data_IF_339435496020
#
_entry.id   IF_339435496020
#
_cell.length_a   1.000
_cell.length_b   1.000
_cell.length_c   1.000
_cell.angle_alpha   90.00
_cell.angle_beta   90.00
_cell.angle_gamma   90.00
#
_symmetry.space_group_name_H-M   'P 1'
#
loop_
_entity.id
_entity.type
_entity.pdbx_description
1 polymer ?
#
# COMPACT_ATOMS: atom_id res chain seq x y z
N UNK A 1 30.97 1.83 1.68
CA UNK A 1 30.38 0.76 3.47
C UNK A 1 30.44 -0.73 2.41
N UNK A 2 30.43 -0.95 1.56
CA UNK A 2 30.40 -2.23 1.10
C UNK A 2 31.75 -2.05 -0.15
N UNK A 3 32.45 -3.22 -0.25
CA UNK A 3 33.84 -3.74 -1.25
C UNK A 3 33.65 -5.52 -1.39
N UNK A 4 33.69 -5.35 -2.71
CA UNK A 4 33.68 -6.92 -3.40
C UNK A 4 35.11 -7.01 -3.42
N UNK A 5 35.42 -8.41 -3.17
CA UNK A 5 36.70 -9.12 -3.29
C UNK A 5 36.79 -9.51 -4.67
N UNK A 6 38.19 -9.44 -5.12
CA UNK A 6 38.24 -10.00 -6.83
C UNK A 6 37.47 -11.61 -7.21
N UNK A 7 37.27 -12.50 -5.95
CA UNK A 7 36.81 -13.62 -5.81
C UNK A 7 34.87 -13.15 -5.94
N UNK A 8 34.48 -12.48 -5.97
CA UNK A 8 33.08 -11.75 -6.03
C UNK A 8 32.35 -11.65 -4.68
N UNK A 9 32.91 -11.84 -3.92
CA UNK A 9 32.58 -11.77 -2.20
C UNK A 9 32.17 -10.37 -1.80
N UNK A 10 31.21 -10.06 -1.89
CA UNK A 10 30.43 -8.89 -0.92
C UNK A 10 30.65 -8.74 0.55
N UNK A 11 31.47 -7.82 1.03
CA UNK A 11 31.72 -7.69 2.31
C UNK A 11 31.11 -6.20 2.73
N UNK A 12 31.36 -5.69 4.13
CA UNK A 12 31.03 -4.72 4.92
C UNK A 12 32.66 -4.32 4.88
N UNK A 13 33.19 -2.95 4.99
CA UNK A 13 34.29 -2.35 5.58
C UNK A 13 34.35 -2.26 6.33
N UNK A 14 33.47 -1.41 7.36
CA UNK A 14 33.18 -1.21 8.80
C UNK A 14 31.82 -2.24 9.24
N UNK A 15 32.12 -2.25 10.74
CA UNK A 15 30.54 -2.67 11.38
C UNK A 15 29.29 -2.02 11.08
N UNK A 16 28.28 -2.35 10.42
CA UNK A 16 26.95 -1.70 10.44
C UNK A 16 26.18 -1.84 11.46
N UNK A 17 26.66 -1.70 12.94
CA UNK A 17 25.98 -1.11 14.19
C UNK A 17 25.07 0.06 14.14
N UNK A 18 25.44 1.51 13.22
CA UNK A 18 25.16 2.00 13.04
C UNK A 18 24.35 2.37 11.94
N UNK A 19 23.47 0.91 11.04
CA UNK A 19 23.48 1.21 9.76
C UNK A 19 22.72 0.23 9.95
N UNK A 20 22.00 -0.18 11.32
CA UNK A 20 20.98 -1.16 11.31
C UNK A 20 19.50 -0.76 11.23
N UNK A 21 18.71 -1.21 10.52
CA UNK A 21 17.41 -0.77 9.61
C UNK A 21 17.65 -0.36 8.10
N UNK A 22 18.79 -0.10 7.70
CA UNK A 22 19.72 0.34 6.74
C UNK A 22 19.16 -0.15 5.22
N UNK A 23 18.83 0.00 4.14
CA UNK A 23 18.86 -0.64 3.18
C UNK A 23 19.67 0.24 2.08
N UNK A 24 20.49 -0.79 1.33
CA UNK A 24 21.35 0.02 0.21
C UNK A 24 21.71 -0.83 -0.54
N UNK A 25 22.16 0.32 -2.05
CA UNK A 25 22.03 -0.25 -3.20
C UNK A 25 23.35 -0.24 -3.57
N UNK A 26 24.08 -1.31 -4.11
CA UNK A 26 25.36 -1.53 -4.24
C UNK A 26 25.67 -2.13 -5.65
N UNK A 27 26.28 -0.84 -6.91
CA UNK A 27 26.75 -1.05 -8.42
C UNK A 27 28.10 -2.40 -7.75
N UNK A 28 27.84 -3.33 -8.71
CA UNK A 28 29.22 -4.39 -9.10
C UNK A 28 29.09 -4.18 -9.53
N UNK A 29 30.37 -3.71 -10.35
CA UNK A 29 30.86 -3.49 -11.88
C UNK A 29 31.63 -4.75 -12.29
N UNK A 30 31.55 -5.90 -12.99
CA UNK A 30 32.18 -7.08 -13.43
C UNK A 30 32.91 -6.52 -14.73
N UNK A 31 34.06 -6.45 -14.83
CA UNK A 31 34.87 -5.64 -15.82
C UNK A 31 36.05 -6.94 -16.70
N UNK A 32 35.37 -7.38 -17.30
CA UNK A 32 36.38 -8.67 -18.16
C UNK A 32 37.73 -8.55 -18.56
N UNK A 33 38.39 -9.31 -18.91
CA UNK A 33 39.55 -9.35 -19.46
C UNK A 33 39.85 -8.37 -21.04
N UNK A 34 38.23 -8.79 -22.29
CA UNK A 34 37.90 -8.27 -23.05
C UNK A 34 36.78 -8.34 -23.02
N UNK A 35 36.19 -7.36 -23.66
CA UNK A 35 34.52 -6.89 -23.80
C UNK A 35 34.15 -5.71 -23.37
N UNK A 36 32.82 -5.59 -23.07
CA UNK A 36 31.93 -4.57 -22.22
C UNK A 36 32.33 -4.96 -20.48
N UNK A 37 32.52 -3.77 -19.54
CA UNK A 37 31.92 -4.08 -18.58
C UNK A 37 30.45 -4.25 -18.05
N UNK A 38 29.89 -5.19 -17.14
CA UNK A 38 28.57 -5.68 -17.06
C UNK A 38 28.60 -5.15 -15.40
N UNK A 39 26.96 -3.62 -15.34
CA UNK A 39 26.88 -3.31 -13.87
C UNK A 39 25.86 -3.93 -13.37
N UNK A 40 25.88 -5.21 -12.14
CA UNK A 40 24.88 -5.76 -11.86
C UNK A 40 24.49 -4.64 -10.65
N UNK A 41 23.65 -4.47 -9.88
CA UNK A 41 23.25 -4.42 -8.57
C UNK A 41 22.49 -5.00 -7.23
N UNK A 42 23.25 -4.79 -6.51
CA UNK A 42 23.21 -6.25 -5.25
C UNK A 42 22.31 -5.10 -4.10
N UNK A 43 20.94 -5.29 -3.71
CA UNK A 43 20.70 -4.57 -2.87
C UNK A 43 20.90 -5.28 -1.37
N UNK A 44 21.51 -4.63 -0.38
CA UNK A 44 21.74 -5.21 1.18
C UNK A 44 20.80 -4.89 1.80
N UNK A 45 19.94 -5.47 2.41
CA UNK A 45 19.61 -5.08 4.07
C UNK A 45 20.05 -5.53 4.71
N UNK A 46 20.33 -4.66 6.16
CA UNK A 46 20.89 -4.47 6.99
C UNK A 46 19.68 -4.95 8.27
N UNK A 47 19.66 -5.66 8.69
CA UNK A 47 19.21 -5.78 10.18
C UNK A 47 19.79 -6.25 11.63
N UNK A 48 19.00 -6.19 12.63
CA UNK A 48 19.23 -6.20 13.96
C UNK A 48 18.95 -7.76 14.03
N UNK A 49 20.44 -8.43 14.63
CA UNK A 49 19.93 -9.39 14.92
C UNK A 49 18.73 -9.97 15.94
N UNK A 50 18.10 -11.07 15.76
CA UNK A 50 16.81 -11.36 16.03
C UNK A 50 16.72 -11.28 18.07
N UNK A 51 18.24 -11.62 18.31
CA UNK A 51 18.10 -11.65 19.87
C UNK A 51 18.05 -10.33 19.95
N UNK A 52 18.30 -9.03 19.73
CA UNK A 52 18.28 -8.08 20.13
C UNK A 52 17.43 -7.06 19.45
N UNK A 53 15.96 -7.73 19.09
CA UNK A 53 14.97 -6.74 19.15
C UNK A 53 14.37 -6.31 20.12
N UNK A 54 14.10 -4.94 20.77
CA UNK A 54 13.40 -4.63 21.81
C UNK A 54 12.07 -4.37 21.19
N UNK A 55 11.07 -5.24 22.12
CA UNK A 55 9.99 -4.91 21.46
C UNK A 55 9.24 -3.67 22.25
N UNK A 56 8.88 -2.87 21.53
CA UNK A 56 8.18 -1.51 21.91
C UNK A 56 7.27 -1.69 23.16
N UNK A 57 6.98 -1.24 24.38
CA UNK A 57 5.89 -1.20 25.46
C UNK A 57 4.60 -0.34 24.66
N UNK A 58 4.66 -0.04 24.11
CA UNK A 58 3.37 1.01 22.87
C UNK A 58 3.84 0.86 21.58
N UNK A 59 2.69 0.31 21.11
CA UNK A 59 2.68 -0.02 19.40
C UNK A 59 1.52 0.88 18.66
N UNK A 60 1.49 1.31 17.41
CA UNK A 60 0.15 2.18 16.83
C UNK A 60 -0.26 1.19 15.91
N UNK A 61 -1.37 0.48 15.49
CA UNK A 61 -1.75 -0.06 14.60
C UNK A 61 -2.96 1.03 13.85
N UNK A 62 -2.30 0.88 12.77
CA UNK A 62 -2.96 1.63 11.55
C UNK A 62 -3.44 0.31 10.21
N UNK A 63 -4.97 0.29 10.51
CA UNK A 63 -5.58 -0.71 9.85
C UNK A 63 -6.12 0.39 8.03
N UNK A 64 -5.86 -0.26 7.17
CA UNK A 64 -6.25 0.55 6.11
C UNK A 64 -7.24 -0.26 5.35
N UNK A 65 -8.92 0.14 5.67
CA UNK A 65 -9.94 -0.42 5.28
C UNK A 65 -10.20 -0.66 3.58
N UNK A 66 -10.45 -1.65 3.55
CA UNK A 66 -10.86 -2.40 2.00
C UNK A 66 -12.05 -2.60 1.83
N UNK A 67 -12.57 -3.44 0.85
CA UNK A 67 -13.63 -4.24 0.68
C UNK A 67 -14.06 -5.56 1.93
N UNK A 68 -13.07 -6.18 2.23
CA UNK A 68 -13.23 -7.00 3.30
C UNK A 68 -12.34 -6.35 4.55
N UNK A 69 -13.25 -7.31 6.06
CA UNK A 69 -12.97 -6.75 6.70
C UNK A 69 -11.31 -7.44 6.72
N UNK A 70 -10.43 -6.78 7.94
CA UNK A 70 -8.78 -6.89 7.65
C UNK A 70 -8.75 -7.75 9.08
N UNK A 71 -7.83 -8.23 8.89
CA UNK A 71 -7.12 -9.04 10.19
C UNK A 71 -5.65 -8.79 10.47
N UNK A 72 -5.23 -8.94 11.49
CA UNK A 72 -4.03 -8.12 12.39
C UNK A 72 -3.21 -9.88 13.44
N UNK A 73 -2.97 -10.50 13.08
CA UNK A 73 -2.34 -11.30 13.92
C UNK A 73 -1.21 -11.16 14.46
N UNK A 74 -1.60 -10.71 16.26
CA UNK A 74 0.06 -9.80 17.00
C UNK A 74 0.49 -11.27 17.06
N UNK A 75 0.60 -12.47 17.32
CA UNK A 75 1.38 -13.60 17.39
C UNK A 75 2.88 -13.29 16.83
N UNK A 76 2.57 -12.29 15.41
CA UNK A 76 4.20 -12.38 14.25
C UNK A 76 4.65 -11.14 15.39
N UNK A 77 4.50 -10.67 16.39
CA UNK A 77 5.51 -9.81 16.75
C UNK A 77 6.08 -10.49 18.09
N UNK A 78 6.38 -11.69 18.47
CA UNK A 78 6.82 -12.70 19.28
C UNK A 78 7.54 -13.94 18.77
N UNK A 79 8.93 -13.98 19.05
CA UNK A 79 9.25 -15.09 18.39
C UNK A 79 9.60 -16.37 19.09
N UNK A 80 8.86 -15.98 20.43
CA UNK A 80 9.26 -17.56 21.22
C UNK A 80 7.77 -17.23 22.02
N UNK A 81 7.03 -17.00 22.35
CA UNK A 81 5.83 -17.07 23.59
C UNK A 81 4.45 -16.39 22.44
N UNK A 82 3.30 -17.46 23.57
CA UNK A 82 1.99 -17.17 22.57
C UNK A 82 1.33 -15.70 23.42
N UNK A 83 1.16 -14.67 22.82
CA UNK A 83 0.26 -13.58 23.08
C UNK A 83 -1.14 -13.78 23.74
N UNK A 84 -1.31 -13.18 24.84
CA UNK A 84 -2.54 -12.93 25.17
C UNK A 84 -3.27 -11.86 25.75
N UNK A 85 -4.66 -12.15 25.38
CA UNK A 85 -5.33 -10.93 25.16
C UNK A 85 -6.85 -11.04 25.78
N UNK A 86 -7.39 -9.78 26.32
CA UNK A 86 -8.69 -9.96 26.94
C UNK A 86 -9.74 -9.82 25.70
N UNK A 87 -10.26 -10.94 25.65
CA UNK A 87 -11.44 -11.53 24.10
C UNK A 87 -11.90 -10.03 24.70
N UNK A 88 -12.49 -9.19 23.11
CA UNK A 88 -13.70 -7.89 23.05
C UNK A 88 -14.17 -8.49 21.79
N UNK A 89 -15.76 -8.46 22.10
CA UNK A 89 -16.71 -8.80 20.54
C UNK A 89 -17.24 -7.19 20.63
N UNK A 90 -16.71 -6.59 19.55
CA UNK A 90 -17.65 -5.14 19.36
C UNK A 90 -18.09 -5.84 17.93
N UNK A 91 -19.17 -4.50 17.26
CA UNK A 91 -19.62 -4.27 16.54
C UNK A 91 -18.54 -3.88 14.72
N UNK A 92 -17.62 -3.41 15.88
CA UNK A 92 -16.75 -2.57 14.43
C UNK A 92 -15.57 -3.38 14.62
N UNK A 93 -14.89 -3.94 15.58
CA UNK A 93 -13.47 -4.93 15.67
C UNK A 93 -14.27 -5.86 16.58
N UNK A 94 -13.13 -7.06 16.77
CA UNK A 94 -13.54 -8.57 17.56
C UNK A 94 -11.50 -8.37 17.82
N UNK A 95 -11.67 -8.71 19.20
CA UNK A 95 -10.35 -9.30 19.79
C UNK A 95 -10.32 -10.50 19.92
N UNK A 96 -9.35 -11.57 20.01
CA UNK A 96 -10.12 -12.71 20.00
C UNK A 96 -9.04 -13.32 21.49
N UNK A 97 -8.83 -14.14 21.84
CA UNK A 97 -7.88 -14.61 23.12
C UNK A 97 -6.39 -14.79 22.79
N UNK A 98 -6.48 -15.37 21.68
CA UNK A 98 -5.43 -15.64 20.72
C UNK A 98 -4.59 -14.61 19.71
N UNK A 99 -5.36 -12.96 20.42
CA UNK A 99 -4.65 -11.73 19.91
C UNK A 99 -4.76 -11.65 18.33
N UNK A 100 -5.90 -12.62 18.08
CA UNK A 100 -6.54 -12.00 16.46
C UNK A 100 -7.35 -10.76 16.22
N UNK A 101 -6.92 -9.49 15.82
CA UNK A 101 -7.72 -8.52 15.62
C UNK A 101 -8.27 -8.89 14.47
N UNK A 102 -10.06 -8.66 14.35
CA UNK A 102 -10.61 -8.34 13.02
C UNK A 102 -11.27 -7.09 13.41
N UNK A 103 -10.95 -6.37 12.56
CA UNK A 103 -11.45 -4.71 11.75
C UNK A 103 -12.29 -4.86 10.65
N UNK A 104 -13.71 -4.43 11.35
CA UNK A 104 -14.81 -4.32 9.92
C UNK A 104 -14.83 -3.02 9.75
N UNK A 105 -15.07 -1.85 10.77
CA UNK A 105 -15.18 -0.35 10.16
C UNK A 105 -14.46 0.33 11.27
N UNK A 106 -14.78 1.64 10.43
CA UNK A 106 -13.50 2.91 11.35
C UNK A 106 -13.78 2.61 12.86
N UNK A 107 -12.32 2.51 13.01
CA UNK A 107 -11.82 3.22 14.60
C UNK A 107 -11.17 4.14 14.39
N UNK A 108 -11.40 4.96 16.01
CA UNK A 108 -10.91 6.23 16.13
C UNK A 108 -9.96 5.81 17.41
N UNK A 109 -8.97 5.77 17.63
CA UNK A 109 -8.02 5.75 18.68
C UNK A 109 -8.19 4.81 19.68
N UNK A 110 -8.94 3.56 19.29
CA UNK A 110 -8.83 2.74 20.38
C UNK A 110 -7.29 1.70 21.24
N UNK A 111 -7.97 1.56 22.51
CA UNK A 111 -6.10 1.10 23.09
C UNK A 111 -6.69 -0.71 23.29
N UNK A 112 -5.94 -1.08 22.91
CA UNK A 112 -6.29 -2.37 23.23
C UNK A 112 -4.71 -2.95 23.99
N UNK A 113 -4.87 -4.13 24.89
CA UNK A 113 -4.01 -4.26 25.60
C UNK A 113 -3.37 -5.74 25.92
N UNK A 114 -2.00 -5.79 25.80
CA UNK A 114 -1.75 -7.50 25.01
C UNK A 114 -0.52 -7.89 25.80
N UNK A 115 -0.86 -8.70 27.11
CA UNK A 115 0.28 -9.21 27.18
C UNK A 115 1.22 -10.26 26.34
N UNK A 116 2.32 -10.09 26.74
CA UNK A 116 3.50 -11.32 26.23
C UNK A 116 4.65 -11.18 26.95
N UNK A 117 4.64 -12.46 27.92
CA UNK A 117 6.10 -12.58 28.12
C UNK A 117 5.71 -12.03 29.82
N UNK A 118 4.78 -12.03 30.11
CA UNK A 118 4.51 -11.15 31.18
C UNK A 118 4.26 -9.43 31.07
N UNK A 119 4.63 -9.27 30.19
CA UNK A 119 4.38 -7.80 29.96
C UNK A 119 3.76 -7.01 28.76
N UNK A 120 2.88 -6.21 29.77
CA UNK A 120 1.98 -5.44 28.62
C UNK A 120 2.35 -4.71 27.69
N UNK A 121 1.82 -4.82 26.71
CA UNK A 121 2.02 -4.01 25.26
C UNK A 121 0.20 -3.34 25.26
N UNK A 122 0.68 -1.68 25.00
CA UNK A 122 -0.34 -0.63 24.68
C UNK A 122 -0.99 -0.66 23.19
N UNK A 123 -1.40 -1.23 22.65
CA UNK A 123 -1.53 -1.17 20.99
C UNK A 123 -3.24 -0.23 20.87
N UNK A 124 -2.89 1.11 20.17
CA UNK A 124 -3.51 2.22 19.87
C UNK A 124 -4.21 1.69 18.05
N UNK A 125 -5.31 0.92 18.44
CA UNK A 125 -5.84 0.89 17.14
C UNK A 125 -6.49 2.28 16.20
N UNK A 126 -6.33 2.33 14.86
CA UNK A 126 -6.77 3.79 14.65
C UNK A 126 -7.04 2.77 13.10
N UNK A 127 -7.88 3.73 12.42
CA UNK A 127 -8.26 3.32 10.58
C UNK A 127 -8.05 4.49 9.68
N UNK A 128 -8.08 3.95 8.54
CA UNK A 128 -7.85 5.06 7.59
C UNK A 128 -8.94 4.35 5.98
N UNK A 129 -10.06 5.16 5.86
CA UNK A 129 -11.21 5.06 5.09
C UNK A 129 -9.97 5.66 3.52
N UNK A 130 -10.19 4.57 2.63
CA UNK A 130 -10.33 4.83 1.19
C UNK A 130 -11.27 5.85 0.39
N UNK A 131 -11.37 6.76 0.00
CA UNK A 131 -12.46 7.58 -0.66
C UNK A 131 -12.19 7.12 -2.52
N UNK A 132 -13.19 7.55 -3.20
CA UNK A 132 -12.65 7.44 -4.24
C UNK A 132 -11.52 8.65 -4.94
N UNK A 133 -11.84 10.22 -4.44
CA UNK A 133 -11.00 10.99 -4.29
C UNK A 133 -9.51 10.51 -3.98
N UNK A 134 -9.37 9.66 -3.18
CA UNK A 134 -7.96 9.51 -2.95
C UNK A 134 -7.31 8.29 -3.60
N UNK A 135 -8.54 7.76 -4.25
CA UNK A 135 -7.97 6.64 -5.37
C UNK A 135 -7.94 7.56 -6.63
N UNK A 136 -8.38 8.53 -7.05
CA UNK A 136 -7.73 9.19 -8.26
C UNK A 136 -6.88 10.05 -8.10
N UNK A 137 -6.44 10.53 -6.95
CA UNK A 137 -4.75 11.33 -6.54
C UNK A 137 -3.45 10.52 -6.13
N UNK A 138 -4.06 9.14 -6.20
CA UNK A 138 -2.60 8.63 -5.43
C UNK A 138 -1.62 8.50 -6.43
N UNK A 139 -0.38 8.29 -6.04
CA UNK A 139 0.71 7.81 -6.39
C UNK A 139 0.96 6.51 -6.43
N UNK A 140 1.71 5.97 -7.52
CA UNK A 140 2.29 4.55 -7.15
C UNK A 140 4.17 4.91 -7.23
N UNK A 141 4.61 4.00 -5.96
CA UNK A 141 5.88 4.08 -4.94
C UNK A 141 6.31 2.86 -5.13
N UNK A 142 7.31 2.50 -5.57
CA UNK A 142 7.60 1.35 -5.86
C UNK A 142 9.32 1.44 -5.22
N UNK A 143 9.27 0.83 -4.15
CA UNK A 143 10.70 0.42 -3.31
C UNK A 143 11.16 -0.82 -2.88
N UNK A 144 12.21 -0.81 -2.65
CA UNK A 144 12.36 -2.17 -1.89
C UNK A 144 12.49 -1.87 -0.13
N UNK A 145 12.19 -2.99 0.52
CA UNK A 145 12.14 -2.65 1.82
C UNK A 145 12.22 -4.19 2.49
N UNK A 146 12.52 -4.87 3.92
CA UNK A 146 12.21 -5.87 4.29
C UNK A 146 10.96 -5.73 5.13
N UNK A 147 10.04 -6.61 5.66
CA UNK A 147 8.49 -6.30 5.58
C UNK A 147 8.66 -4.98 7.03
N UNK A 148 9.37 -5.45 8.14
CA UNK A 148 9.27 -4.67 9.33
C UNK A 148 9.77 -2.94 9.01
N UNK A 149 10.67 -3.01 7.93
CA UNK A 149 10.82 -1.52 7.33
C UNK A 149 9.98 -0.96 7.06
N UNK A 150 8.79 -1.88 6.27
CA UNK A 150 7.68 -0.49 5.61
C UNK A 150 7.02 -0.18 6.49
N UNK A 151 7.01 -0.77 7.55
CA UNK A 151 6.10 -0.48 8.83
C UNK A 151 6.56 1.09 9.09
N UNK A 152 8.03 0.45 9.54
CA UNK A 152 9.06 1.89 9.95
C UNK A 152 8.88 2.84 8.87
N UNK A 153 9.17 2.94 7.37
CA UNK A 153 8.56 3.74 6.45
C UNK A 153 7.85 4.75 6.07
N UNK A 154 6.57 3.82 7.02
CA UNK A 154 5.34 4.41 6.63
C UNK A 154 5.37 5.59 7.78
N UNK A 155 5.26 4.89 9.00
CA UNK A 155 5.70 5.54 10.02
C UNK A 155 7.16 6.72 10.78
N UNK A 156 7.62 6.69 9.86
CA UNK A 156 8.88 7.96 9.44
C UNK A 156 8.14 9.18 8.76
N UNK A 157 7.51 8.42 7.70
CA UNK A 157 6.63 9.69 6.54
C UNK A 157 5.62 10.45 6.90
N UNK A 158 4.84 9.86 8.41
CA UNK A 158 4.10 10.58 8.93
C UNK A 158 4.26 11.19 10.16
N UNK A 159 5.29 10.85 10.77
CA UNK A 159 6.42 11.51 11.67
C UNK A 159 7.05 12.82 10.76
N UNK A 160 7.55 12.93 9.66
CA UNK A 160 8.20 13.77 9.44
C UNK A 160 7.15 14.81 8.56
N UNK A 161 6.10 14.82 8.35
CA UNK A 161 5.00 15.52 8.06
C UNK A 161 3.68 15.86 8.54
N UNK A 162 4.12 16.06 9.91
CA UNK A 162 2.63 16.55 11.13
C UNK A 162 1.40 17.02 10.90
N UNK A 163 1.44 17.99 9.64
CA UNK A 163 0.52 19.19 8.62
C UNK A 163 0.05 17.87 7.67
N UNK A 164 0.36 16.44 7.38
CA UNK A 164 0.01 15.55 5.94
C UNK A 164 -0.52 14.32 6.67
N UNK A 165 -1.37 13.27 6.60
CA UNK A 165 -1.92 12.31 6.47
C UNK A 165 -1.92 11.65 5.18
N UNK A 166 -0.77 10.06 5.70
CA UNK A 166 -0.33 9.30 4.28
C UNK A 166 -0.87 8.16 4.45
N UNK A 167 -2.15 7.62 3.43
CA UNK A 167 -3.11 6.82 3.21
C UNK A 167 -2.43 6.12 2.26
N UNK A 168 -1.87 4.59 2.84
CA UNK A 168 -1.26 3.70 1.99
C UNK A 168 -2.53 2.68 1.12
N UNK A 169 -3.13 3.49 -0.24
CA UNK A 169 -4.37 2.64 -0.44
C UNK A 169 -4.32 1.09 -0.31
N UNK A 170 -2.87 0.68 -1.13
CA UNK A 170 -3.32 -0.63 -1.63
C UNK A 170 -1.30 -0.74 -1.33
N UNK A 171 -0.99 -2.25 -1.49
CA UNK A 171 0.24 -2.92 -1.27
C UNK A 171 0.37 -3.77 -2.07
N UNK A 172 1.21 -4.20 -3.24
CA UNK A 172 1.41 -5.21 -3.84
C UNK A 172 3.10 -5.42 -3.40
N UNK A 173 3.32 -6.75 -2.95
CA UNK A 173 4.74 -7.35 -2.39
C UNK A 173 4.93 -8.31 -3.11
N UNK A 174 6.68 -8.06 -3.81
CA UNK A 174 7.51 -9.51 -3.86
C UNK A 174 8.29 -9.59 -3.11
N UNK A 175 7.40 -10.48 -2.10
CA UNK A 175 7.98 -10.75 -1.00
C UNK A 175 9.85 -11.98 -1.52
N UNK A 176 9.97 -12.49 -2.74
CA UNK A 176 11.13 -12.93 -3.12
C UNK A 176 12.16 -11.93 -3.25
N UNK A 177 11.76 -10.51 -3.35
CA UNK A 177 13.17 -9.65 -3.84
C UNK A 177 13.09 -8.57 -2.62
N UNK A 178 11.56 -8.78 -1.95
CA UNK A 178 11.44 -7.48 -0.55
C UNK A 178 11.40 -6.18 -1.67
N UNK A 179 10.14 -6.43 -2.96
CA UNK A 179 10.00 -4.90 -3.68
C UNK A 179 8.79 -4.79 -3.51
N UNK A 180 8.28 -4.28 -3.64
CA UNK A 180 7.10 -3.23 -2.92
C UNK A 180 6.44 -2.31 -4.30
N UNK A 181 5.08 -2.73 -4.08
CA UNK A 181 4.30 -1.24 -5.00
C UNK A 181 3.48 -0.60 -4.36
N UNK A 182 3.45 0.14 -3.70
CA UNK A 182 2.50 1.00 -2.69
C UNK A 182 1.72 2.32 -3.62
N UNK A 183 0.57 2.09 -3.25
CA UNK A 183 -0.38 2.59 -4.25
C UNK A 183 -0.84 4.19 -2.72
N UNK A 184 -0.19 5.22 -2.98
CA UNK A 184 -0.31 6.08 -1.94
C UNK A 184 -0.95 7.69 -2.14
N UNK A 185 -1.87 7.59 -1.18
CA UNK A 185 -2.10 9.57 -1.58
C UNK A 185 -2.47 10.10 -0.55
N UNK A 186 -2.26 11.46 -0.28
CA UNK A 186 -1.91 12.67 0.85
C UNK A 186 -2.90 13.33 0.85
N UNK A 187 -3.39 13.77 2.29
CA UNK A 187 -4.28 14.74 2.88
C UNK A 187 -3.30 15.57 3.25
N UNK A 188 -3.82 16.75 3.49
CA UNK A 188 -3.53 18.06 4.09
C UNK A 188 -4.30 18.08 5.46
N UNK A 189 -3.54 18.99 6.10
CA UNK A 189 -4.17 19.24 7.94
C UNK A 189 -5.64 19.73 7.70
N UNK A 190 -6.18 20.37 6.65
CA UNK A 190 -7.60 21.19 5.88
C UNK A 190 -8.67 20.07 5.29
N UNK A 191 -7.96 18.67 5.82
CA UNK A 191 -8.57 17.44 4.93
C UNK A 191 -8.99 17.74 3.59
N UNK A 192 -8.30 18.49 2.74
CA UNK A 192 -7.89 18.60 1.12
C UNK A 192 -7.21 17.29 0.54
N UNK A 193 -7.55 16.69 -0.62
CA UNK A 193 -6.85 15.61 -0.66
C UNK A 193 -5.32 16.43 -2.46
N UNK A 194 -4.26 16.51 -1.83
CA UNK A 194 -3.21 16.41 -2.39
C UNK A 194 -2.77 15.67 -3.66
N UNK A 195 -2.92 16.83 -4.58
CA UNK A 195 -2.16 15.73 -6.06
C UNK A 195 -1.40 14.88 -6.20
N UNK A 196 -1.47 14.08 -7.36
CA UNK A 196 -0.35 12.92 -7.38
C UNK A 196 0.73 13.34 -7.75
N UNK A 197 0.79 14.92 -8.30
CA UNK A 197 2.47 15.45 -8.41
C UNK A 197 2.88 16.36 -7.65
N UNK A 198 2.32 16.80 -6.79
CA UNK A 198 2.77 17.41 -5.01
C UNK A 198 2.94 16.71 -4.34
N UNK A 199 1.82 15.12 -4.30
CA UNK A 199 2.68 14.21 -3.70
C UNK A 199 4.15 13.35 -3.61
N UNK A 200 3.96 13.36 -5.27
CA UNK A 200 5.30 12.39 -5.63
C UNK A 200 6.50 13.61 -5.41
N UNK A 201 6.47 14.73 -5.24
CA UNK A 201 7.32 15.58 -4.72
C UNK A 201 7.92 15.86 -3.24
N UNK A 202 6.32 15.90 -2.56
CA UNK A 202 6.56 15.49 -1.17
C UNK A 202 7.43 14.13 -0.50
N UNK A 203 7.12 12.81 -1.07
CA UNK A 203 7.76 11.72 -1.00
C UNK A 203 8.71 11.70 -1.56
N UNK A 204 8.99 12.45 -2.45
CA UNK A 204 10.54 12.31 -3.43
C UNK A 204 11.45 13.23 -1.76
N UNK A 205 11.25 14.18 -1.81
CA UNK A 205 11.57 14.81 -0.85
C UNK A 205 12.03 14.31 0.41
N UNK A 206 11.30 13.53 1.04
CA UNK A 206 11.41 12.77 2.34
C UNK A 206 12.64 11.79 1.49
N UNK A 207 12.56 10.90 0.74
CA UNK A 207 13.75 9.87 0.37
C UNK A 207 14.77 11.00 0.49
N UNK A 208 15.24 11.82 -0.10
CA UNK A 208 16.35 12.92 -0.30
C UNK A 208 17.03 13.20 0.64
N UNK A 209 15.86 13.09 2.21
CA UNK A 209 16.50 13.62 3.79
C UNK A 209 17.47 12.93 4.59
N UNK A 210 17.60 11.42 4.41
CA UNK A 210 17.76 10.59 4.87
C UNK A 210 19.32 9.69 4.71
N UNK A 211 20.27 9.96 5.11
CA UNK A 211 21.54 9.06 4.92
C UNK A 211 21.15 7.37 4.96
N UNK A 212 20.23 7.27 5.64
CA UNK A 212 19.91 5.42 6.31
C UNK A 212 18.02 5.03 5.84
N UNK A 213 18.08 5.46 4.95
CA UNK A 213 16.62 4.61 4.65
C UNK A 213 16.06 3.62 4.85
N UNK A 214 14.80 3.37 5.58
CA UNK A 214 14.01 2.13 5.79
C UNK A 214 13.71 1.40 4.96
N UNK A 215 13.98 2.19 3.22
CA UNK A 215 13.55 2.13 1.95
C UNK A 215 14.35 2.56 1.06
N UNK A 216 14.76 1.50 0.07
CA UNK A 216 15.13 1.86 -1.43
C UNK A 216 14.19 2.28 -2.17
N UNK A 217 14.28 3.59 -2.21
CA UNK A 217 13.02 3.84 -3.74
C UNK A 217 13.64 4.06 -5.15
N UNK A 218 12.59 2.75 -5.80
CA UNK A 218 13.12 2.42 -7.19
C UNK A 218 12.63 3.80 -7.93
N UNK A 219 11.53 4.22 -8.09
CA UNK A 219 10.53 4.51 -8.91
C UNK A 219 9.49 5.32 -8.35
N UNK A 220 8.75 6.51 -8.70
CA UNK A 220 7.57 6.80 -8.44
C UNK A 220 6.87 7.17 -9.73
N UNK A 221 5.30 6.87 -9.59
CA UNK A 221 4.16 7.08 -11.19
C UNK A 221 3.22 8.08 -10.45
N UNK A 222 2.98 9.37 -11.27
CA UNK A 222 2.12 10.09 -10.85
C UNK A 222 0.92 9.53 -12.29
N UNK A 223 -0.65 9.77 -11.61
CA UNK A 223 -1.47 9.87 -13.13
C UNK A 223 -1.13 8.15 -14.51
N UNK A 224 -1.62 6.98 -13.88
CA UNK A 224 -1.43 6.29 -14.93
C UNK A 224 -2.78 6.47 -15.84
N UNK A 225 -3.07 7.53 -16.35
CA UNK A 225 -4.25 8.12 -17.68
C UNK A 225 -3.03 8.32 -18.42
N UNK A 226 -1.98 8.87 -18.10
CA UNK A 226 -1.26 10.36 -19.04
C UNK A 226 -0.65 9.03 -20.79
N UNK A 227 -0.74 7.87 -20.08
CA UNK A 227 -0.56 6.79 -20.98
C UNK A 227 -1.68 6.18 -21.42
N UNK A 228 -3.09 6.64 -21.28
CA UNK A 228 -4.21 5.79 -21.40
C UNK A 228 -4.91 6.03 -22.40
N UNK A 229 -5.46 6.12 -23.68
CA UNK A 229 -6.17 6.56 -24.67
C UNK A 229 -7.71 5.67 -24.31
N UNK A 230 -8.58 6.69 -23.81
CA UNK A 230 -10.20 6.33 -24.20
C UNK A 230 -10.80 6.49 -25.48
N UNK A 231 -11.14 5.98 -26.61
CA UNK A 231 -11.90 6.06 -27.22
C UNK A 231 -13.54 7.02 -27.20
N UNK A 232 -14.17 7.43 -28.50
CA UNK A 232 -15.01 8.02 -28.12
C UNK A 232 -15.26 8.96 -27.57
N UNK A 233 -14.78 9.72 -26.52
CA UNK A 233 -15.40 10.71 -25.48
C UNK A 233 -14.94 10.06 -24.25
N UNK A 234 -14.55 8.76 -24.23
CA UNK A 234 -14.20 8.11 -22.92
C UNK A 234 -13.83 9.08 -22.28
N UNK A 235 -13.94 8.88 -20.55
CA UNK A 235 -12.41 9.14 -19.95
C UNK A 235 -11.81 8.19 -18.92
N UNK A 236 -10.25 8.41 -19.23
CA UNK A 236 -9.82 7.93 -17.96
C UNK A 236 -9.95 8.23 -17.06
N UNK A 237 -9.83 6.91 -15.96
CA UNK A 237 -10.07 6.70 -14.45
C UNK A 237 -8.99 6.17 -13.76
N UNK A 238 -8.01 6.45 -12.70
CA UNK A 238 -7.18 5.48 -12.04
C UNK A 238 -7.95 5.06 -10.81
N UNK A 239 -7.78 3.70 -10.42
CA UNK A 239 -8.60 3.11 -9.35
C UNK A 239 -7.42 2.09 -9.07
N UNK A 240 -7.87 1.94 -7.81
CA UNK A 240 -7.20 1.23 -7.03
C UNK A 240 -7.99 -0.55 -7.16
N UNK A 241 -7.21 -1.55 -7.56
CA UNK A 241 -7.80 -2.71 -7.58
C UNK A 241 -7.09 -3.35 -6.35
N UNK A 242 -8.37 -3.78 -5.62
CA UNK A 242 -7.82 -4.12 -4.40
C UNK A 242 -8.16 -5.85 -4.43
N UNK A 243 -7.68 -6.68 -3.76
CA UNK A 243 -7.47 -8.06 -3.97
C UNK A 243 -8.33 -8.54 -2.31
N UNK A 244 -8.80 -9.75 -2.45
CA UNK A 244 -9.69 -10.07 -1.08
C UNK A 244 -8.91 -9.95 0.16
N UNK A 245 -7.42 -9.44 0.28
CA UNK A 245 -6.42 -9.91 1.29
C UNK A 245 -5.78 -8.75 2.15
N UNK A 246 -5.39 -8.17 3.44
CA UNK A 246 -4.21 -7.38 3.38
C UNK A 246 -2.93 -8.27 3.73
N UNK A 247 -2.11 -7.49 3.47
CA UNK A 247 -0.94 -7.00 4.37
C UNK A 247 0.01 -6.65 5.42
N UNK A 248 0.05 -7.65 6.67
CA UNK A 248 0.51 -6.67 8.12
C UNK A 248 1.51 -6.65 8.05
N UNK A 249 2.78 -5.34 8.13
CA UNK A 249 3.81 -5.22 8.57
C UNK A 249 4.13 -4.78 9.86
N UNK A 250 5.08 -5.59 10.37
CA UNK A 250 4.96 -5.02 11.98
C UNK A 250 6.62 -4.48 12.33
N UNK A 251 6.33 -3.47 12.16
CA UNK A 251 7.56 -2.15 12.50
C UNK A 251 8.18 -2.28 14.23
N UNK A 252 8.80 -1.45 14.29
CA UNK A 252 9.42 -1.35 15.67
C UNK A 252 8.34 -0.68 17.24
N UNK A 253 7.63 0.07 16.05
CA UNK A 253 6.63 0.92 17.40
C UNK A 253 5.39 1.12 16.66
N UNK A 254 5.55 0.57 15.60
CA UNK A 254 3.86 0.57 14.66
C UNK A 254 3.79 -0.74 13.84
N UNK A 255 2.31 -0.76 13.65
CA UNK A 255 1.77 -1.88 12.35
C UNK A 255 0.79 -1.28 11.96
N UNK A 256 1.10 -1.95 10.77
CA UNK A 256 0.21 -1.29 9.31
C UNK A 256 -0.28 -2.31 8.71
N UNK A 257 -1.60 -2.49 8.78
CA UNK A 257 -1.96 -3.67 8.07
C UNK A 257 -2.98 -2.97 6.70
N UNK A 258 -2.43 -3.41 5.41
CA UNK A 258 -2.55 -2.70 4.15
C UNK A 258 -3.58 -3.56 3.19
N UNK A 259 -4.54 -3.39 2.32
CA UNK A 259 -5.01 -4.06 1.83
C UNK A 259 -3.76 -4.02 0.48
N UNK A 260 -4.07 -5.09 0.15
CA UNK A 260 -3.37 -6.49 -1.25
C UNK A 260 -4.09 -5.89 -2.25
N UNK A 261 -3.53 -5.38 -3.38
CA UNK A 261 -3.66 -4.56 -4.78
C UNK A 261 -2.44 -3.22 -5.27
N UNK A 262 -2.51 -2.94 -6.19
CA UNK A 262 -2.14 -2.27 -6.94
C UNK A 262 -3.20 -0.78 -8.18
N UNK A 263 -2.79 0.09 -7.76
CA UNK A 263 -3.35 1.04 -9.15
C UNK A 263 -3.39 0.73 -10.50
N UNK A 264 -4.97 1.05 -10.88
CA UNK A 264 -4.79 0.37 -11.97
C UNK A 264 -5.66 1.66 -13.11
N UNK A 265 -5.75 1.57 -14.34
CA UNK A 265 -6.05 2.47 -15.18
C UNK A 265 -7.58 1.66 -15.29
N UNK A 266 -8.84 2.52 -15.64
CA UNK A 266 -9.97 1.81 -16.69
C UNK A 266 -10.69 3.27 -17.41
N UNK A 267 -11.09 3.01 -18.59
CA UNK A 267 -11.76 4.02 -19.64
C UNK A 267 -12.93 3.79 -19.43
N UNK A 268 -14.13 5.49 -18.20
CA UNK A 268 -15.54 5.34 -18.34
C UNK A 268 -15.95 5.98 -19.82
N UNK A 269 -16.90 4.82 -20.33
CA UNK A 269 -17.10 4.96 -21.56
C UNK A 269 -18.40 6.00 -21.78
N UNK A 270 -18.59 6.77 -22.51
CA UNK A 270 -19.18 7.67 -22.99
C UNK A 270 -20.35 6.56 -23.28
N UNK A 271 -22.20 7.51 -23.02
CA UNK A 271 -23.31 7.09 -23.28
C UNK A 271 -23.28 6.53 -24.86
N UNK A 272 -23.73 5.12 -24.66
CA UNK A 272 -23.73 4.42 -26.27
C UNK A 272 -22.47 3.12 -26.56
N UNK A 273 -21.14 3.39 -25.79
CA UNK A 273 -20.13 3.04 -26.15
C UNK A 273 -20.14 1.67 -24.64
N UNK A 274 -19.34 1.05 -25.54
CA UNK A 274 -18.58 -0.12 -24.31
C UNK A 274 -17.16 -0.82 -24.93
N UNK A 275 -16.55 -1.58 -24.24
CA UNK A 275 -14.98 -2.17 -24.29
C UNK A 275 -14.11 -1.56 -23.12
N UNK A 276 -13.15 -1.85 -23.15
CA UNK A 276 -12.35 -1.68 -22.01
C UNK A 276 -11.63 0.06 -22.48
N UNK A 277 -11.38 0.11 -23.87
CA UNK A 277 -10.97 1.38 -23.88
C UNK A 277 -12.20 2.36 -24.57
N UNK A 278 -13.59 2.10 -24.17
CA UNK A 278 -14.54 2.83 -24.84
C UNK A 278 -14.65 2.08 -26.62
N UNK A 279 -14.04 1.35 -27.34
CA UNK A 279 -13.90 1.15 -28.68
C UNK A 279 -14.93 0.86 -29.34
N UNK A 280 -16.20 0.10 -28.68
CA UNK A 280 -17.02 -0.32 -29.32
C UNK A 280 -18.46 0.05 -28.83
N UNK A 281 -19.81 0.17 -29.97
CA UNK A 281 -20.95 0.33 -29.99
C UNK A 281 -21.59 -0.41 -29.48
N UNK A 282 -22.18 0.49 -27.86
CA UNK A 282 -23.20 -0.69 -27.25
C UNK A 282 -24.37 -1.16 -28.64
N UNK A 283 -24.45 -1.87 -28.55
CA UNK A 283 -25.70 -2.31 -29.55
C UNK A 283 -26.89 -3.39 -28.61
N UNK A 284 -27.42 -2.24 -28.46
CA UNK A 284 -28.77 -3.16 -27.73
C UNK A 284 -29.71 -3.34 -28.99
N UNK A 285 -30.20 -4.46 -29.21
CA UNK A 285 -31.69 -4.71 -30.02
C UNK A 285 -32.58 -5.22 -29.33
N UNK A 286 -34.07 -4.95 -29.87
CA UNK A 286 -35.42 -5.69 -29.66
C UNK A 286 -35.19 -7.07 -29.24
N UNK A 287 -34.54 -8.05 -29.46
CA UNK A 287 -34.38 -9.35 -29.23
C UNK A 287 -33.31 -9.25 -27.87
N UNK A 288 -32.60 -8.48 -27.63
CA UNK A 288 -31.38 -8.67 -25.95
C UNK A 288 -32.34 -7.53 -25.06
N UNK A 289 -33.30 -6.92 -25.67
CA UNK A 289 -34.18 -6.43 -24.50
C UNK A 289 -35.78 -6.96 -24.67
N UNK A 290 -35.93 -7.75 -24.09
CA UNK A 290 -37.48 -8.21 -24.45
C UNK A 290 -38.40 -7.70 -23.42
N UNK A 291 -38.41 -7.03 -22.22
CA UNK A 291 -39.21 -6.20 -21.70
C UNK A 291 -38.89 -4.14 -21.78
N UNK A 292 -38.38 -4.12 -23.01
CA UNK A 292 -37.82 -2.86 -22.72
C UNK A 292 -38.06 -2.07 -24.64
N UNK A 293 -37.18 -1.26 -24.64
CA UNK A 293 -37.49 -0.26 -26.12
C UNK A 293 -35.41 -0.48 -26.00
N UNK A 294 -34.80 -0.68 -27.53
CA UNK A 294 -33.61 -0.35 -27.33
C UNK A 294 -33.57 1.58 -27.69
N UNK A 295 -33.16 2.20 -26.28
CA UNK A 295 -32.69 3.52 -26.70
C UNK A 295 -31.51 4.35 -27.41
N UNK A 296 -31.89 5.38 -28.18
CA UNK A 296 -30.92 6.26 -29.48
C UNK A 296 -29.50 5.89 -28.37
N UNK A 297 -29.85 5.83 -27.04
CA UNK A 297 -27.98 5.76 -26.25
C UNK A 297 -27.97 4.10 -26.57
N UNK A 298 -28.06 3.11 -27.24
CA UNK A 298 -27.74 2.01 -26.70
C UNK A 298 -27.79 1.35 -25.64
N UNK A 299 -28.77 1.65 -24.79
CA UNK A 299 -29.41 0.73 -23.77
C UNK A 299 -30.60 0.08 -23.47
N UNK A 300 -31.33 -1.08 -23.15
CA UNK A 300 -32.26 -1.50 -22.86
C UNK A 300 -33.28 -0.13 -21.84
N UNK A 301 -34.08 0.42 -22.52
CA UNK A 301 -35.26 1.00 -21.50
C UNK A 301 -36.30 0.33 -20.90
N UNK A 302 -36.94 -0.04 -19.94
CA UNK A 302 -38.37 -0.62 -19.95
C UNK A 302 -39.46 0.71 -20.21
N UNK A 303 -40.32 0.09 -20.96
CA UNK A 303 -41.14 0.76 -21.90
C UNK A 303 -41.77 1.03 -19.57
N UNK A 304 -42.38 2.39 -19.52
CA UNK A 304 -43.65 2.87 -18.09
C UNK A 304 -44.54 1.68 -18.68
N UNK A 305 -44.85 0.25 -17.61
CA UNK A 305 -46.37 0.04 -18.04
C UNK A 305 -47.47 1.27 -17.50
N UNK A 306 -47.90 1.61 -18.12
CA UNK A 306 -49.21 2.14 -17.68
C UNK A 306 -49.37 2.81 -16.21
N UNK A 307 -48.77 4.47 -16.11
CA UNK A 307 -49.38 4.90 -14.76
C UNK A 307 -48.33 6.12 -14.86
N UNK A 308 -47.19 6.37 -15.53
CA UNK A 308 -46.42 7.64 -15.11
C UNK A 308 -46.89 9.09 -15.56
N UNK A 309 -47.07 9.34 -14.95
CA UNK A 309 -47.53 11.37 -15.32
C UNK A 309 -45.94 11.54 -15.45
N UNK A 310 -45.93 12.52 -16.45
CA UNK A 310 -44.82 13.45 -17.14
C UNK A 310 -44.67 14.39 -15.82
#
# INVERSE_FOLDING_TARGET
>A
IFSVSPEGILMSVRPLTQSIQSVYDVPVVAQPEHGRPTTQRVVVFVDADAENTVTSRTMNATVVLGDTPTEIDLSSITFKSKPECVPNESEVYKVSASCHITVKQSIDNVLEKVVINDASIDITLNTLQSSEELQQSALQVIFYAAPARVADFLTELQRSYTDLTFYPLSVKVDAAQYRNALSLAVIDRNHRVITSNDSRDIVHGFFQKNDFPHALLQSMSTSLCDSVFCSNGGRCRQLVSLQNASTTFYGSESIWSIPNGLLQTRCECGVGFVGEYCEEVNHCSDITCPDGRCSAAGSCVRGCEKGCVK
#
